data_IF_490173016301
#
_entry.id   IF_490173016301
#
_cell.length_a   1.000
_cell.length_b   1.000
_cell.length_c   1.000
_cell.angle_alpha   90.00
_cell.angle_beta   90.00
_cell.angle_gamma   90.00
#
_symmetry.space_group_name_H-M   'P 1'
#
loop_
_entity.id
_entity.type
_entity.pdbx_description
1 polymer ?
#
# COMPACT_ATOMS: atom_id res chain seq x y z
N UNK A 1 19.70 14.79 -1.40
CA UNK A 1 20.64 13.63 -2.10
C UNK A 1 21.58 13.76 -1.59
N UNK A 2 21.99 12.31 -1.31
CA UNK A 2 23.21 12.09 -0.91
C UNK A 2 24.39 12.01 -2.08
N UNK A 3 25.79 12.65 -2.04
CA UNK A 3 26.34 12.96 -3.49
C UNK A 3 27.50 11.84 -3.54
N UNK A 4 28.24 12.21 -1.90
CA UNK A 4 30.16 11.17 -1.68
C UNK A 4 29.08 10.81 -0.52
N UNK A 5 28.28 10.16 0.38
CA UNK A 5 27.94 9.32 1.02
C UNK A 5 29.02 8.35 1.67
N UNK A 6 28.15 7.52 0.76
CA UNK A 6 28.96 6.48 0.59
C UNK A 6 30.14 5.82 0.41
N UNK A 7 30.86 7.09 -0.25
CA UNK A 7 32.85 7.18 -0.56
C UNK A 7 32.86 7.65 0.92
N UNK A 8 32.65 8.32 1.38
CA UNK A 8 32.94 9.23 2.83
C UNK A 8 32.93 8.07 4.04
N UNK A 9 31.83 7.07 3.69
CA UNK A 9 31.78 5.49 4.79
C UNK A 9 32.11 4.77 4.45
N UNK A 10 32.82 4.32 3.56
CA UNK A 10 33.77 3.13 2.68
C UNK A 10 35.77 3.51 3.44
N UNK A 11 35.67 5.58 3.34
CA UNK A 11 36.81 5.42 3.74
C UNK A 11 36.95 5.48 5.30
N UNK A 12 36.16 5.38 5.91
CA UNK A 12 35.82 5.85 7.53
C UNK A 12 35.78 4.11 7.88
N UNK A 13 35.89 2.93 7.00
CA UNK A 13 35.85 1.90 7.10
C UNK A 13 34.39 1.15 8.44
N UNK A 14 33.09 2.16 7.70
CA UNK A 14 31.70 1.83 8.56
C UNK A 14 30.74 0.64 7.82
N UNK A 15 30.75 -0.38 8.08
CA UNK A 15 29.15 -0.48 7.46
C UNK A 15 28.02 -0.16 7.44
N UNK A 16 27.21 -0.40 6.73
CA UNK A 16 25.87 -0.13 6.89
C UNK A 16 25.06 -0.36 8.41
N UNK A 17 25.18 -1.06 8.87
CA UNK A 17 24.91 -1.47 10.07
C UNK A 17 25.62 -0.63 11.18
N UNK A 18 26.42 -0.56 11.30
CA UNK A 18 27.27 0.17 11.98
C UNK A 18 26.87 1.72 11.75
N UNK A 19 26.80 2.38 10.75
CA UNK A 19 26.28 3.77 10.54
C UNK A 19 25.20 3.91 10.99
N UNK A 20 24.09 2.90 10.35
CA UNK A 20 22.44 2.92 11.42
C UNK A 20 22.26 2.96 13.21
N UNK A 21 23.14 2.14 13.52
CA UNK A 21 23.36 2.23 14.63
C UNK A 21 23.40 3.31 15.44
N UNK A 22 24.74 4.02 15.31
CA UNK A 22 25.26 5.15 15.50
C UNK A 22 24.95 5.88 15.16
N UNK A 23 24.15 6.29 13.81
CA UNK A 23 23.42 7.41 13.62
C UNK A 23 21.94 7.32 14.83
N UNK A 24 21.28 6.24 15.05
CA UNK A 24 19.83 6.15 15.58
C UNK A 24 18.92 6.22 14.36
N UNK A 25 19.47 5.38 13.02
CA UNK A 25 18.53 4.89 11.85
C UNK A 25 18.41 3.90 12.06
N UNK A 26 17.51 3.62 11.08
CA UNK A 26 17.14 2.40 10.25
C UNK A 26 17.82 2.08 9.42
N UNK A 27 18.49 0.82 9.13
CA UNK A 27 19.75 0.13 8.03
C UNK A 27 19.02 0.70 6.43
N UNK A 28 17.85 0.31 6.24
CA UNK A 28 17.63 0.84 4.90
C UNK A 28 17.03 2.03 5.14
N UNK A 29 17.26 3.20 5.81
CA UNK A 29 18.07 4.63 5.50
C UNK A 29 18.96 5.20 5.11
N UNK A 30 19.58 4.23 5.64
CA UNK A 30 21.21 4.21 5.47
C UNK A 30 21.62 3.82 4.03
N UNK A 31 20.78 2.48 3.39
CA UNK A 31 20.99 1.73 2.51
C UNK A 31 20.47 2.84 1.03
N UNK A 32 19.11 3.33 1.60
CA UNK A 32 18.55 4.48 0.26
C UNK A 32 19.27 5.55 0.03
N UNK A 33 19.96 6.02 1.40
CA UNK A 33 20.65 7.57 1.63
C UNK A 33 21.97 6.87 0.31
N UNK A 34 23.03 6.12 0.89
CA UNK A 34 23.84 5.51 -0.01
C UNK A 34 24.04 5.22 -1.12
N UNK A 35 22.69 4.83 -1.83
CA UNK A 35 21.98 4.96 -3.25
C UNK A 35 21.75 6.34 -3.78
N UNK A 36 22.26 6.87 -3.23
CA UNK A 36 21.59 8.32 -3.99
C UNK A 36 20.39 8.90 -3.27
N UNK A 37 19.39 8.32 -3.06
CA UNK A 37 17.88 8.67 -2.71
C UNK A 37 17.82 9.71 -1.84
N UNK A 38 16.69 10.43 -1.94
CA UNK A 38 16.10 11.54 -0.97
C UNK A 38 15.92 11.18 0.52
N UNK A 39 16.55 12.09 1.79
CA UNK A 39 16.18 11.44 3.05
C UNK A 39 16.22 12.73 3.66
N UNK A 40 15.39 12.79 4.57
CA UNK A 40 15.16 13.81 5.51
C UNK A 40 16.36 14.60 5.94
N UNK A 41 16.18 15.77 5.68
CA UNK A 41 17.35 16.82 6.32
C UNK A 41 18.26 16.29 8.09
N UNK A 42 17.03 15.91 8.53
CA UNK A 42 17.37 15.39 10.06
C UNK A 42 18.48 14.02 10.03
N UNK A 43 17.90 13.20 9.14
CA UNK A 43 18.37 12.16 8.67
C UNK A 43 19.65 11.85 7.69
N UNK A 44 19.97 13.51 7.46
CA UNK A 44 21.44 13.43 6.76
C UNK A 44 21.98 14.16 7.70
N UNK A 45 21.89 15.10 8.77
CA UNK A 45 22.29 15.40 9.39
C UNK A 45 23.10 14.27 11.11
N UNK A 46 22.06 13.69 10.85
CA UNK A 46 22.54 12.17 11.88
C UNK A 46 23.69 11.47 11.29
N UNK A 47 23.57 11.25 10.17
CA UNK A 47 24.37 10.42 9.68
C UNK A 47 25.65 11.14 9.19
N UNK A 48 25.83 12.29 9.09
CA UNK A 48 26.82 13.72 8.87
C UNK A 48 27.82 13.50 10.17
N UNK A 49 27.15 14.13 11.19
CA UNK A 49 27.51 13.81 12.61
C UNK A 49 28.50 12.52 12.89
N UNK A 50 27.75 11.51 12.53
CA UNK A 50 28.36 9.93 13.09
C UNK A 50 30.12 9.85 12.04
N UNK A 51 29.64 10.36 10.48
CA UNK A 51 31.10 10.52 9.71
C UNK A 51 31.80 11.39 9.75
N UNK A 52 31.12 12.36 10.88
CA UNK A 52 32.46 13.67 11.11
C UNK A 52 32.75 14.25 9.93
N UNK A 53 31.83 15.00 9.06
CA UNK A 53 31.60 15.50 7.87
C UNK A 53 30.45 16.84 7.99
N UNK A 54 30.90 17.56 7.44
CA UNK A 54 29.95 18.57 6.82
C UNK A 54 28.57 18.07 6.17
N UNK A 55 27.47 18.65 6.30
CA UNK A 55 26.12 17.82 5.77
C UNK A 55 26.15 18.34 4.21
N UNK A 56 27.01 19.42 3.78
CA UNK A 56 26.86 19.51 2.34
C UNK A 56 28.00 19.01 1.65
N UNK A 57 29.17 18.49 2.45
CA UNK A 57 29.95 17.66 1.33
C UNK A 57 29.47 16.55 1.33
N UNK A 58 28.73 15.88 2.48
CA UNK A 58 27.86 14.19 2.24
C UNK A 58 26.33 14.49 1.27
N UNK A 59 26.02 15.11 1.33
CA UNK A 59 24.36 15.50 0.93
C UNK A 59 24.60 17.08 0.01
N UNK A 60 23.80 16.59 -1.12
CA UNK A 60 22.91 17.95 -1.71
C UNK A 60 21.90 18.39 -1.43
N UNK A 61 21.40 19.59 -1.09
CA UNK A 61 19.99 20.05 -0.33
C UNK A 61 19.52 20.44 -1.91
N UNK A 62 18.04 19.72 -1.72
CA UNK A 62 17.67 20.03 -2.71
C UNK A 62 16.32 20.48 -2.40
N UNK A 63 15.70 21.68 -2.54
CA UNK A 63 14.44 22.32 -2.09
C UNK A 63 13.54 21.74 -2.98
N UNK A 64 12.23 21.19 -2.60
CA UNK A 64 11.19 20.61 -3.30
C UNK A 64 10.29 21.82 -4.09
N UNK A 65 10.91 22.11 -5.47
CA UNK A 65 10.71 22.31 -6.65
C UNK A 65 8.92 22.34 -6.45
N UNK A 66 8.48 21.38 -7.00
CA UNK A 66 7.06 20.88 -6.95
C UNK A 66 6.00 21.32 -5.63
N UNK A 67 5.35 22.35 -5.90
CA UNK A 67 4.15 22.11 -5.34
C UNK A 67 3.64 21.34 -4.87
N UNK A 68 2.69 21.44 -3.07
CA UNK A 68 1.66 19.93 -3.13
C UNK A 68 0.86 20.31 -4.36
N UNK A 69 -0.08 18.82 -4.26
CA UNK A 69 -0.81 18.55 -5.01
C UNK A 69 -1.98 19.23 -4.68
N UNK A 70 -3.12 19.79 -4.89
CA UNK A 70 -4.12 19.90 -4.82
C UNK A 70 -5.09 19.25 -4.22
N UNK A 71 -5.11 17.48 -4.06
CA UNK A 71 -5.24 16.68 -3.34
C UNK A 71 -4.97 17.02 -2.03
N UNK A 72 -3.57 17.24 -1.84
CA UNK A 72 -2.85 17.50 -0.83
C UNK A 72 -3.43 18.60 0.43
N UNK A 73 -3.26 19.76 -0.71
CA UNK A 73 -3.97 21.36 0.05
C UNK A 73 -5.30 20.83 0.50
N UNK A 74 -6.22 20.32 -0.09
CA UNK A 74 -7.27 19.83 0.36
C UNK A 74 -7.52 19.17 1.29
N UNK A 75 -6.75 18.53 0.94
CA UNK A 75 -6.42 17.94 2.76
C UNK A 75 -5.99 18.13 4.06
N UNK A 76 -4.87 19.47 3.97
CA UNK A 76 -4.71 20.30 4.53
C UNK A 76 -5.84 21.61 5.26
N UNK A 77 -6.76 21.75 4.05
CA UNK A 77 -7.81 22.32 3.92
C UNK A 77 -9.17 22.34 5.37
N UNK A 78 -9.11 20.91 4.89
CA UNK A 78 -10.57 20.29 5.43
C UNK A 78 -9.88 19.80 6.81
N UNK A 79 -8.80 19.38 7.23
CA UNK A 79 -8.21 19.63 7.95
C UNK A 79 -8.55 20.90 9.59
N UNK A 80 -7.68 21.96 8.79
CA UNK A 80 -7.91 23.37 9.47
C UNK A 80 -9.65 23.36 9.61
N UNK A 81 -10.42 23.27 8.64
CA UNK A 81 -12.14 23.82 8.66
C UNK A 81 -12.29 23.18 9.82
N UNK A 82 -11.99 21.55 10.20
CA UNK A 82 -12.56 20.94 10.93
C UNK A 82 -11.77 21.52 12.52
N UNK A 83 -11.02 21.46 12.54
CA UNK A 83 -10.03 22.39 13.75
C UNK A 83 -11.00 23.87 14.35
N UNK A 84 -11.25 24.68 13.40
CA UNK A 84 -11.72 25.67 13.67
C UNK A 84 -13.05 25.82 13.90
N UNK A 85 -13.76 25.06 13.16
CA UNK A 85 -14.87 24.71 13.35
C UNK A 85 -15.35 23.50 14.69
N UNK A 86 -14.71 23.09 15.35
CA UNK A 86 -15.06 22.68 16.38
C UNK A 86 -14.19 23.82 17.72
N UNK A 87 -13.13 24.62 17.65
CA UNK A 87 -13.13 25.92 17.97
C UNK A 87 -14.20 26.99 18.19
N UNK A 88 -15.36 27.46 16.98
CA UNK A 88 -16.09 27.61 16.96
C UNK A 88 -17.64 27.31 17.56
N UNK A 89 -17.91 25.55 17.49
CA UNK A 89 -18.67 25.25 18.33
C UNK A 89 -18.37 25.57 19.94
N UNK A 90 -17.37 25.48 20.73
CA UNK A 90 -16.60 25.76 21.83
C UNK A 90 -16.49 27.07 22.15
N UNK A 91 -17.05 28.09 21.14
CA UNK A 91 -17.11 29.72 21.16
C UNK A 91 -15.71 30.33 22.05
N UNK A 92 -14.57 29.64 21.44
CA UNK A 92 -13.02 29.56 21.45
C UNK A 92 -13.03 30.75 20.16
N UNK A 93 -13.62 30.46 18.85
CA UNK A 93 -13.48 31.32 17.81
C UNK A 93 -14.76 31.96 17.67
N UNK A 94 -15.05 33.42 17.24
CA UNK A 94 -16.33 33.99 16.66
C UNK A 94 -17.11 32.97 15.61
N UNK A 95 -16.14 33.22 14.57
CA UNK A 95 -16.18 32.74 13.14
C UNK A 95 -14.71 31.81 12.73
N UNK A 96 -15.53 30.59 11.73
CA UNK A 96 -14.83 30.31 11.13
C UNK A 96 -13.53 30.68 9.93
N UNK A 97 -12.22 31.15 10.26
CA UNK A 97 -11.22 31.83 9.35
C UNK A 97 -10.90 31.15 8.06
N UNK A 98 -11.41 30.01 7.92
CA UNK A 98 -10.75 28.44 6.82
C UNK A 98 -12.28 29.11 5.82
N UNK A 99 -13.17 29.49 6.10
CA UNK A 99 -14.69 29.51 5.22
C UNK A 99 -14.50 30.74 4.35
N UNK A 100 -13.53 31.55 4.73
CA UNK A 100 -13.31 32.22 3.71
C UNK A 100 -12.03 31.91 2.79
N UNK A 101 -11.42 31.43 2.83
CA UNK A 101 -10.56 30.62 1.87
C UNK A 101 -11.17 29.45 1.30
N UNK A 102 -10.59 29.71 -0.36
CA UNK A 102 -11.05 28.79 -1.33
C UNK A 102 -10.18 27.65 -1.27
N UNK A 103 -10.09 26.52 -0.95
CA UNK A 103 -10.10 25.11 -1.22
C UNK A 103 -9.46 25.09 -3.00
N UNK A 104 -8.01 24.71 -3.62
CA UNK A 104 -8.16 24.50 -5.12
C UNK A 104 -8.91 23.62 -5.76
N UNK A 105 -9.33 23.41 -6.79
CA UNK A 105 -10.29 22.55 -7.44
C UNK A 105 -9.22 21.61 -7.58
N UNK A 106 -9.65 19.95 -7.75
CA UNK A 106 -9.19 18.69 -7.89
C UNK A 106 -9.84 18.55 -9.32
N UNK A 107 -9.33 18.86 -10.10
CA UNK A 107 -8.92 18.65 -11.51
C UNK A 107 -8.25 17.26 -12.08
N UNK A 108 -8.86 16.32 -11.12
CA UNK A 108 -8.58 14.73 -11.44
C UNK A 108 -9.77 14.28 -12.72
N UNK A 109 -8.37 14.47 -13.87
CA UNK A 109 -9.14 13.68 -15.02
C UNK A 109 -9.10 11.91 -14.76
N UNK A 110 -10.32 11.32 -14.67
CA UNK A 110 -10.92 9.94 -14.33
C UNK A 110 -10.09 9.26 -15.77
N UNK A 111 -9.17 8.77 -16.12
CA UNK A 111 -8.97 7.79 -17.02
C UNK A 111 -9.80 6.50 -17.25
N UNK A 112 -10.61 6.26 -17.74
CA UNK A 112 -11.61 4.93 -18.55
C UNK A 112 -10.80 4.29 -19.53
N UNK A 113 -10.54 2.94 -19.25
CA UNK A 113 -10.58 1.62 -19.98
C UNK A 113 -11.35 2.07 -21.47
N UNK A 114 -10.77 1.87 -22.21
CA UNK A 114 -11.74 1.50 -23.76
C UNK A 114 -12.12 0.09 -23.29
N UNK A 115 -13.19 -0.28 -24.51
CA UNK A 115 -13.08 -1.77 -24.17
C UNK A 115 -12.26 -2.44 -24.90
N UNK A 116 -11.20 -2.21 -25.77
CA UNK A 116 -9.85 -2.90 -26.23
C UNK A 116 -8.80 -2.87 -25.24
N UNK A 117 -8.93 -1.54 -24.77
CA UNK A 117 -7.79 -2.20 -23.21
C UNK A 117 -8.47 -3.16 -22.51
N UNK A 118 -9.60 -2.76 -22.22
CA UNK A 118 -10.06 -3.50 -20.54
C UNK A 118 -9.74 -4.90 -21.30
N UNK A 119 -9.90 -5.44 -22.94
CA UNK A 119 -9.90 -6.77 -23.18
C UNK A 119 -7.98 -6.82 -23.14
N UNK A 120 -7.37 -6.03 -23.13
CA UNK A 120 -6.09 -6.76 -23.52
C UNK A 120 -5.74 -6.88 -21.81
N UNK A 121 -5.96 -5.39 -20.97
CA UNK A 121 -5.59 -5.83 -19.59
C UNK A 121 -6.21 -7.04 -19.10
N UNK A 122 -7.49 -8.02 -19.11
CA UNK A 122 -7.71 -8.99 -18.67
C UNK A 122 -7.13 -10.11 -19.67
N UNK A 123 -6.83 -9.77 -21.00
CA UNK A 123 -5.96 -11.28 -21.57
C UNK A 123 -4.76 -10.84 -20.69
N UNK A 124 -3.69 -10.50 -20.54
CA UNK A 124 -2.73 -10.02 -19.70
C UNK A 124 -2.51 -10.63 -17.69
N UNK A 125 -3.44 -10.40 -17.37
CA UNK A 125 -4.48 -11.25 -16.21
C UNK A 125 -4.42 -12.84 -16.26
N UNK A 126 -5.25 -12.94 -17.08
CA UNK A 126 -5.84 -14.55 -17.48
C UNK A 126 -4.03 -14.88 -17.83
N UNK A 127 -3.25 -14.47 -18.74
CA UNK A 127 -1.77 -15.32 -18.54
C UNK A 127 -0.67 -14.53 -17.66
N UNK A 128 -1.27 -14.76 -16.39
CA UNK A 128 -0.33 -14.47 -15.56
C UNK A 128 -0.20 -15.62 -15.00
N UNK A 129 1.01 -15.74 -14.50
CA UNK A 129 1.38 -17.32 -13.99
C UNK A 129 1.18 -17.87 -12.47
N UNK A 130 1.76 -16.44 -11.61
CA UNK A 130 1.03 -16.83 -10.44
C UNK A 130 -0.25 -16.57 -10.16
N UNK A 131 -0.63 -17.81 -9.56
CA UNK A 131 -2.32 -18.09 -9.17
C UNK A 131 -3.06 -17.01 -8.23
N UNK A 132 -2.64 -16.85 -7.67
CA UNK A 132 -2.45 -15.39 -6.27
C UNK A 132 -2.68 -14.25 -7.10
N UNK A 133 -2.14 -13.59 -7.98
CA UNK A 133 -2.25 -12.71 -8.80
C UNK A 133 -3.44 -12.82 -9.08
N UNK A 134 -3.20 -13.66 -10.38
CA UNK A 134 -4.29 -13.91 -11.29
C UNK A 134 -5.92 -13.91 -10.68
N UNK A 135 -5.62 -14.44 -9.57
CA UNK A 135 -7.50 -14.67 -9.02
C UNK A 135 -7.40 -13.60 -8.36
N UNK A 136 -6.38 -12.53 -7.40
CA UNK A 136 -7.10 -11.65 -6.99
C UNK A 136 -7.51 -10.74 -7.98
N UNK A 137 -6.58 -10.20 -8.83
CA UNK A 137 -6.63 -9.08 -10.30
C UNK A 137 -8.12 -9.07 -10.88
N UNK A 138 -8.16 -10.75 -11.07
CA UNK A 138 -9.98 -10.92 -11.49
C UNK A 138 -11.43 -11.04 -11.01
N UNK A 139 -10.94 -11.20 -9.75
CA UNK A 139 -12.02 -10.99 -8.44
C UNK A 139 -11.89 -9.75 -8.62
N UNK A 140 -10.89 -8.17 -8.37
CA UNK A 140 -11.29 -7.14 -8.46
C UNK A 140 -11.91 -6.82 -9.91
N UNK A 141 -11.69 -7.39 -10.68
CA UNK A 141 -12.50 -6.73 -11.78
C UNK A 141 -14.09 -7.10 -11.88
N UNK A 142 -14.21 -8.15 -11.69
CA UNK A 142 -15.37 -9.40 -11.74
C UNK A 142 -16.01 -8.04 -10.94
N UNK A 143 -15.83 -8.29 -9.65
CA UNK A 143 -16.76 -7.95 -8.16
C UNK A 143 -17.02 -6.94 -7.50
N UNK A 144 -15.59 -5.82 -8.11
CA UNK A 144 -15.48 -4.54 -7.82
C UNK A 144 -15.28 -4.22 -6.33
N UNK A 145 -14.34 -5.20 -5.96
CA UNK A 145 -14.40 -5.41 -4.26
C UNK A 145 -12.80 -3.79 -4.08
N UNK A 146 -13.34 -3.71 -2.70
CA UNK A 146 -11.59 -2.94 -2.34
C UNK A 146 -10.75 -3.61 -1.97
N UNK A 147 -9.61 -3.29 -2.38
CA UNK A 147 -8.36 -3.79 -1.78
C UNK A 147 -8.57 -4.49 -0.71
N UNK A 148 -8.64 -3.84 0.57
CA UNK A 148 -8.69 -4.58 1.65
C UNK A 148 -9.99 -5.41 2.15
N UNK A 149 -10.83 -5.43 1.50
CA UNK A 149 -11.98 -6.61 1.26
C UNK A 149 -11.85 -7.58 0.67
N UNK A 150 -10.92 -7.51 -0.37
CA UNK A 150 -10.50 -8.07 -1.03
C UNK A 150 -8.94 -9.51 -0.20
N UNK A 151 -8.12 -8.84 0.21
CA UNK A 151 -7.80 -9.24 1.33
C UNK A 151 -8.19 -9.60 2.49
N UNK A 152 -9.44 -9.15 2.55
CA UNK A 152 -10.06 -9.55 4.06
C UNK A 152 -11.24 -10.93 4.19
N UNK A 153 -11.23 -11.49 2.31
CA UNK A 153 -11.82 -12.66 2.30
C UNK A 153 -11.30 -13.62 2.89
N UNK A 154 -11.86 -14.69 3.36
CA UNK A 154 -11.21 -16.41 3.74
C UNK A 154 -11.86 -17.14 3.37
N UNK A 155 -11.45 -18.27 2.99
CA UNK A 155 -12.05 -19.73 2.38
C UNK A 155 -14.01 -19.94 3.15
N UNK A 156 -13.70 -19.32 4.39
CA UNK A 156 -15.64 -19.61 4.71
C UNK A 156 -16.52 -18.45 4.50
N UNK A 157 -16.14 -17.36 3.65
CA UNK A 157 -16.65 -16.56 2.65
C UNK A 157 -17.37 -16.86 1.46
N UNK A 158 -16.32 -18.17 1.02
CA UNK A 158 -16.73 -18.30 -0.46
C UNK A 158 -17.42 -19.62 -0.65
N UNK A 159 -18.84 -19.68 -1.28
CA UNK A 159 -19.59 -21.05 -0.98
C UNK A 159 -19.18 -21.01 -2.63
N UNK A 160 -18.79 -21.95 -3.27
CA UNK A 160 -18.06 -22.44 -5.03
C UNK A 160 -19.52 -23.37 -5.15
N UNK A 161 -20.32 -24.06 -4.11
CA UNK A 161 -21.37 -24.81 -4.13
C UNK A 161 -23.02 -23.90 -4.93
N UNK A 162 -22.99 -23.08 -4.02
CA UNK A 162 -23.84 -21.64 -4.54
C UNK A 162 -23.24 -20.71 -5.65
N UNK A 163 -22.16 -20.84 -5.62
CA UNK A 163 -21.76 -19.68 -6.73
C UNK A 163 -21.57 -18.48 -6.10
N UNK A 164 -21.05 -18.34 -4.75
CA UNK A 164 -21.44 -16.94 -3.96
C UNK A 164 -20.27 -16.64 -2.88
N UNK A 165 -19.52 -15.08 -2.89
CA UNK A 165 -19.08 -14.59 -2.71
C UNK A 165 -19.37 -13.76 -1.27
N UNK A 166 -19.49 -14.26 -0.03
CA UNK A 166 -19.81 -13.13 1.06
C UNK A 166 -18.96 -12.19 1.55
N UNK A 167 -19.22 -10.75 1.36
CA UNK A 167 -18.21 -9.46 1.95
C UNK A 167 -18.60 -9.02 3.09
N UNK A 168 -17.95 -9.66 4.25
CA UNK A 168 -18.55 -8.79 5.21
C UNK A 168 -17.70 -8.21 6.26
N UNK A 169 -15.98 -8.56 5.65
CA UNK A 169 -14.89 -7.95 6.23
C UNK A 169 -13.46 -7.56 5.78
N UNK A 170 -13.08 -6.68 6.44
CA UNK A 170 -11.73 -5.84 5.44
C UNK A 170 -10.65 -6.28 6.51
N UNK A 171 -9.42 -6.96 5.68
CA UNK A 171 -8.06 -6.59 6.11
C UNK A 171 -7.56 -5.36 6.13
N UNK A 172 -6.97 -4.59 7.21
CA UNK A 172 -6.43 -3.07 7.58
C UNK A 172 -5.18 -3.56 7.56
N UNK A 173 -4.04 -2.67 7.11
CA UNK A 173 -2.95 -1.99 8.09
C UNK A 173 -2.94 -0.83 8.79
N UNK A 174 -2.63 -1.15 10.39
CA UNK A 174 -3.21 -0.15 11.42
C UNK A 174 -1.77 0.03 11.80
N UNK A 175 -1.08 1.30 11.95
CA UNK A 175 0.14 1.74 12.69
C UNK A 175 0.52 1.18 13.93
N UNK A 176 1.67 0.57 14.25
CA UNK A 176 1.90 -0.13 15.41
C UNK A 176 1.21 -1.58 15.70
N UNK A 177 0.64 -2.14 15.17
CA UNK A 177 -0.45 -2.82 15.45
C UNK A 177 -0.69 -3.82 14.23
N UNK A 178 0.04 -3.61 13.06
CA UNK A 178 0.15 -5.00 11.98
C UNK A 178 -1.21 -4.97 11.24
N UNK A 179 -1.53 -6.21 10.60
CA UNK A 179 -2.71 -6.32 9.86
C UNK A 179 -3.85 -6.91 11.40
N UNK A 180 -4.76 -5.92 10.46
CA UNK A 180 -5.84 -6.17 11.81
C UNK A 180 -7.11 -6.57 10.32
N UNK A 181 -7.54 -7.66 10.84
CA UNK A 181 -8.99 -8.01 10.13
C UNK A 181 -10.18 -7.70 10.66
N UNK A 182 -10.97 -6.90 10.24
CA UNK A 182 -12.18 -5.62 10.70
C UNK A 182 -13.57 -5.64 10.15
N UNK A 183 -14.55 -5.12 10.62
CA UNK A 183 -16.07 -5.00 10.11
C UNK A 183 -15.80 -3.98 9.11
N UNK A 184 -16.15 -4.12 8.10
CA UNK A 184 -16.56 -3.21 6.85
C UNK A 184 -16.81 -1.49 7.12
N UNK A 185 -16.55 -0.91 6.84
CA UNK A 185 -16.51 0.84 7.29
C UNK A 185 -18.44 1.17 7.25
N UNK A 186 -19.57 0.61 6.13
CA UNK A 186 -20.66 0.64 6.65
C UNK A 186 -21.16 -0.65 6.34
N UNK A 187 -22.67 -0.71 6.97
CA UNK A 187 -23.21 -1.89 6.98
C UNK A 187 -23.50 -2.01 5.28
N UNK A 188 -23.75 -1.26 4.36
CA UNK A 188 -24.17 -1.20 3.31
C UNK A 188 -23.14 -1.75 2.09
N UNK A 189 -22.17 -1.90 2.84
CA UNK A 189 -21.00 -2.73 2.28
C UNK A 189 -20.67 -4.64 2.03
N UNK A 190 -21.40 -4.88 2.84
CA UNK A 190 -22.14 -6.29 3.44
C UNK A 190 -22.61 -6.64 2.05
N UNK A 191 -22.21 -7.64 1.09
CA UNK A 191 -22.80 -8.00 0.01
C UNK A 191 -22.48 -9.74 0.03
N UNK A 192 -23.57 -10.17 -0.61
CA UNK A 192 -23.49 -11.36 -1.40
C UNK A 192 -23.31 -11.16 -2.72
N UNK A 193 -22.04 -11.94 -3.10
CA UNK A 193 -21.65 -11.52 -5.08
C UNK A 193 -21.88 -12.81 -5.57
N UNK A 194 -22.70 -12.76 -6.71
CA UNK A 194 -22.58 -13.88 -7.35
C UNK A 194 -21.20 -14.46 -8.18
N UNK A 195 -20.63 -15.63 -8.42
CA UNK A 195 -19.78 -15.56 -8.46
C UNK A 195 -19.87 -16.41 -10.70
N UNK A 196 -19.34 -16.04 -11.26
CA UNK A 196 -19.65 -16.08 -12.52
C UNK A 196 -18.56 -17.65 -12.59
N UNK A 197 -19.21 -18.51 -13.48
CA UNK A 197 -18.64 -20.08 -14.16
C UNK A 197 -17.19 -20.33 -14.45
N UNK A 198 -16.50 -19.16 -14.95
CA UNK A 198 -15.00 -18.49 -15.07
C UNK A 198 -14.45 -17.87 -14.01
N UNK A 199 -15.10 -17.38 -13.06
CA UNK A 199 -14.51 -17.25 -11.35
C UNK A 199 -14.65 -18.52 -10.30
N UNK A 200 -15.33 -19.08 -10.79
CA UNK A 200 -15.38 -20.25 -10.04
C UNK A 200 -14.69 -21.55 -9.75
N UNK A 201 -14.39 -21.16 -11.18
CA UNK A 201 -13.11 -22.68 -11.82
C UNK A 201 -12.00 -21.70 -11.40
N UNK A 202 -11.58 -20.40 -11.38
CA UNK A 202 -10.00 -19.84 -11.19
C UNK A 202 -10.31 -20.17 -9.98
N UNK A 203 -11.21 -19.74 -8.68
CA UNK A 203 -11.03 -19.78 -7.42
C UNK A 203 -11.06 -21.62 -6.74
N UNK A 204 -11.73 -22.24 -7.75
CA UNK A 204 -11.56 -24.05 -7.44
C UNK A 204 -9.85 -24.33 -7.74
N UNK A 205 -9.56 -23.81 -9.09
CA UNK A 205 -7.98 -24.29 -8.83
C UNK A 205 -7.09 -23.24 -8.38
N UNK A 206 -7.15 -21.96 -7.64
CA UNK A 206 -6.71 -21.36 -6.52
C UNK A 206 -6.69 -22.23 -5.20
N UNK A 207 -7.76 -22.48 -4.64
CA UNK A 207 -7.94 -23.69 -3.70
C UNK A 207 -6.89 -24.78 -3.46
N UNK A 208 -7.14 -25.35 -4.66
CA UNK A 208 -6.51 -26.46 -4.88
C UNK A 208 -4.40 -25.88 -4.23
N UNK A 209 -4.19 -25.02 -4.96
CA UNK A 209 -2.88 -24.53 -4.64
C UNK A 209 -2.55 -23.58 -3.32
N UNK A 210 -3.48 -23.44 -2.93
CA UNK A 210 -3.82 -23.06 -1.25
C UNK A 210 -3.50 -23.97 -0.69
N UNK A 211 -4.41 -25.25 -1.04
CA UNK A 211 -4.09 -26.44 0.02
C UNK A 211 -2.93 -27.05 -0.54
N UNK A 212 -2.78 -27.39 -1.26
CA UNK A 212 -1.17 -27.89 -1.96
C UNK A 212 0.17 -27.10 -0.58
N UNK A 213 -0.12 -25.68 -1.00
CA UNK A 213 1.19 -24.56 -0.24
C UNK A 213 0.63 -24.78 1.00
N UNK A 214 -0.39 -24.75 1.84
CA UNK A 214 -0.42 -24.98 3.04
C UNK A 214 0.34 -26.39 3.64
N UNK A 215 0.00 -27.49 3.01
CA UNK A 215 0.51 -28.79 3.24
C UNK A 215 1.78 -29.28 3.19
N UNK A 216 2.68 -28.01 1.75
CA UNK A 216 4.09 -28.08 2.05
C UNK A 216 4.72 -27.37 2.95
N UNK A 217 4.09 -26.16 3.93
CA UNK A 217 4.39 -25.31 4.70
C UNK A 217 4.32 -26.27 6.30
N UNK A 218 3.32 -27.34 6.10
CA UNK A 218 2.67 -28.20 7.64
C UNK A 218 3.10 -27.23 8.44
N UNK A 219 3.62 -27.36 10.22
CA UNK A 219 3.62 -26.39 11.10
C UNK A 219 4.75 -25.10 11.02
N UNK A 220 4.94 -24.97 9.88
CA UNK A 220 5.33 -23.35 9.71
C UNK A 220 4.32 -22.79 8.90
N UNK A 221 3.09 -22.93 8.46
CA UNK A 221 2.08 -22.05 7.89
C UNK A 221 1.01 -21.24 8.95
N UNK A 222 1.84 -20.17 8.45
CA UNK A 222 1.32 -18.63 9.72
C UNK A 222 -0.33 -18.40 9.16
N UNK A 223 -1.00 -19.12 8.63
CA UNK A 223 -2.50 -18.83 8.21
C UNK A 223 -3.47 -18.46 9.32
N UNK A 224 -3.20 -17.63 9.57
CA UNK A 224 -4.15 -16.59 10.66
C UNK A 224 -5.56 -16.54 10.01
N UNK A 225 -6.60 -16.99 10.19
CA UNK A 225 -8.07 -16.04 9.61
C UNK A 225 -8.47 -17.32 8.67
N UNK A 226 -7.71 -18.14 8.11
CA UNK A 226 -7.93 -18.86 6.81
C UNK A 226 -8.18 -17.82 5.74
N UNK A 227 -7.34 -16.45 5.65
CA UNK A 227 -7.10 -15.65 4.84
C UNK A 227 -7.59 -16.39 3.35
N UNK A 228 -8.07 -15.73 1.92
CA UNK A 228 -8.45 -16.65 1.03
C UNK A 228 -6.63 -16.03 0.28
N UNK A 229 -6.24 -15.07 0.45
CA UNK A 229 -4.86 -14.28 0.22
C UNK A 229 -3.69 -14.20 1.12
N UNK A 230 -2.83 -14.92 0.50
CA UNK A 230 -1.91 -14.67 1.47
C UNK A 230 -0.28 -15.00 0.92
N UNK A 231 0.31 -14.21 1.70
CA UNK A 231 2.18 -14.83 1.43
C UNK A 231 2.50 -16.30 1.19
N UNK A 232 3.91 -16.52 0.91
CA UNK A 232 4.62 -17.72 1.02
C UNK A 232 4.43 -18.55 2.13
N UNK A 233 4.39 -18.17 3.24
CA UNK A 233 4.25 -18.83 4.63
C UNK A 233 2.96 -18.82 4.93
N UNK A 234 2.05 -18.22 4.22
CA UNK A 234 0.71 -17.79 4.76
C UNK A 234 0.23 -16.84 5.53
N UNK A 235 0.85 -16.24 6.18
CA UNK A 235 0.96 -15.19 6.68
C UNK A 235 -0.33 -14.25 5.67
N UNK A 236 -1.41 -13.36 6.27
CA UNK A 236 -2.56 -12.49 5.56
C UNK A 236 -1.58 -11.82 4.57
N UNK A 237 -2.52 -11.48 3.29
CA UNK A 237 -1.77 -10.53 1.96
C UNK A 237 -1.84 -9.04 2.85
N UNK A 238 -0.91 -8.43 2.72
CA UNK A 238 -1.34 -6.76 3.03
C UNK A 238 -1.71 -6.32 1.62
N UNK A 239 -2.58 -5.37 1.82
CA UNK A 239 -3.49 -4.30 0.71
C UNK A 239 -2.60 -3.82 0.00
N UNK A 240 -1.20 -3.38 0.09
CA UNK A 240 -0.64 -2.98 -0.46
C UNK A 240 0.04 -3.57 -1.61
N UNK A 241 -0.05 -4.45 -1.40
CA UNK A 241 0.69 -5.95 -2.50
C UNK A 241 -0.26 -5.99 -3.69
N UNK A 242 -1.47 -5.94 -3.79
CA UNK A 242 -1.94 -5.37 -4.75
C UNK A 242 -1.67 -4.58 -6.21
N UNK A 243 -1.15 -3.43 -5.21
CA UNK A 243 -0.53 -2.31 -6.09
C UNK A 243 0.31 -2.56 -6.83
N UNK A 244 1.56 -3.25 -5.94
CA UNK A 244 3.20 -3.99 -7.00
C UNK A 244 2.52 -4.90 -7.80
N UNK A 245 1.97 -5.53 -7.35
CA UNK A 245 1.35 -6.70 -8.23
C UNK A 245 0.79 -6.04 -9.75
N UNK A 246 0.08 -5.20 -9.24
CA UNK A 246 -1.28 -4.45 -10.55
C UNK A 246 -0.01 -3.39 -11.67
N UNK A 247 1.05 -2.92 -10.52
CA UNK A 247 2.15 -2.09 -11.35
C UNK A 247 3.14 -2.88 -12.03
N UNK A 248 3.55 -4.35 -11.04
CA UNK A 248 4.75 -5.54 -12.43
C UNK A 248 3.93 -5.68 -13.49
N UNK A 249 2.56 -6.08 -13.08
CA UNK A 249 1.81 -6.57 -14.72
C UNK A 249 1.80 -5.61 -15.78
N UNK A 250 1.32 -4.58 -15.17
CA UNK A 250 1.01 -3.13 -16.15
C UNK A 250 2.42 -2.40 -17.14
N UNK A 251 3.92 -3.01 -15.73
CA UNK A 251 4.88 -2.78 -16.67
C UNK A 251 5.55 -3.77 -17.98
N UNK A 252 5.18 -5.20 -17.23
CA UNK A 252 5.35 -5.88 -18.57
C UNK A 252 4.49 -5.87 -19.51
N UNK A 253 3.42 -5.50 -19.45
CA UNK A 253 2.49 -5.70 -20.74
C UNK A 253 2.11 -4.34 -21.69
N UNK A 254 2.47 -3.16 -20.99
CA UNK A 254 2.73 -1.93 -22.05
C UNK A 254 1.32 -0.99 -21.19
#
# INVERSE_FOLDING_TARGET
TATELDKIRKEKGMTYKVLAEKAGLCIDTVQIACKGCRVSLESADKMAKVLQCAVDKAFKLEVRKSPYSSTTINGVHRFLRAVCHYAEKHKLLTDNPIDAVRAPKIDAEIYVFSEEESARFIRAVMREKDIRVKTALLILIYLGLRKGELCGLTWGSVDLGKGIVHVAQQLKEKSGEGLILGKLKTKESKADLPLSPMLAEVLAEYRQWWNEHKAMYGDAWRGEWECLFVGDDGTPLNPSTINEWLDKLTERNG
#
